data_IF_727139800970
#
_entry.id   IF_727139800970
#
_cell.length_a   1.000
_cell.length_b   1.000
_cell.length_c   1.000
_cell.angle_alpha   90.00
_cell.angle_beta   90.00
_cell.angle_gamma   90.00
#
_symmetry.space_group_name_H-M   'P 1'
#
loop_
_entity.id
_entity.type
_entity.pdbx_description
1 polymer ?
#
# COMPACT_ATOMS: atom_id res chain seq x y z
N UNK A 1 0.91 -2.01 4.40
CA UNK A 1 0.35 -3.21 4.89
C UNK A 1 0.07 -4.90 4.07
N UNK A 2 0.40 -5.60 4.62
CA UNK A 2 0.81 -7.13 3.94
C UNK A 2 -0.56 -7.69 3.39
N UNK A 3 -0.71 -7.76 2.05
CA UNK A 3 -2.00 -8.31 1.31
C UNK A 3 -2.10 -9.95 1.43
N UNK A 4 -2.81 -10.37 1.35
CA UNK A 4 -3.06 -11.75 1.51
C UNK A 4 -2.37 -12.70 1.45
N UNK A 5 -1.92 -12.59 -0.05
CA UNK A 5 -0.97 -13.29 -0.64
C UNK A 5 0.70 -13.46 -0.62
N UNK A 6 0.77 -12.28 0.46
CA UNK A 6 2.09 -12.00 0.68
C UNK A 6 2.82 -12.53 1.81
N UNK A 7 2.01 -13.43 2.65
CA UNK A 7 2.58 -13.70 3.52
C UNK A 7 1.99 -13.26 4.86
N UNK A 8 0.82 -12.49 4.95
CA UNK A 8 -0.35 -12.12 6.10
C UNK A 8 -0.09 -13.41 7.20
N UNK A 9 -0.02 -12.86 8.25
CA UNK A 9 -0.03 -14.04 9.29
C UNK A 9 -1.16 -13.33 10.74
N UNK A 10 -2.12 -13.48 10.42
CA UNK A 10 -3.66 -13.05 11.44
C UNK A 10 -3.01 -13.03 13.15
N UNK A 11 -2.69 -14.37 13.21
CA UNK A 11 -2.09 -14.67 14.67
C UNK A 11 -1.13 -13.84 15.14
N UNK A 12 -0.02 -13.80 13.91
CA UNK A 12 1.12 -13.29 14.62
C UNK A 12 0.81 -11.99 15.05
N UNK A 13 0.23 -11.16 14.04
CA UNK A 13 -0.28 -9.67 14.80
C UNK A 13 -1.10 -9.66 15.38
N UNK A 14 -1.86 -10.50 16.18
CA UNK A 14 -2.50 -10.76 17.29
C UNK A 14 -1.39 -10.87 18.67
N UNK A 15 -0.82 -11.73 18.20
CA UNK A 15 0.16 -11.80 19.32
C UNK A 15 1.47 -10.64 19.38
N UNK A 16 1.55 -10.02 18.29
CA UNK A 16 2.79 -9.04 18.67
C UNK A 16 1.86 -7.89 19.25
N UNK A 17 0.56 -7.46 18.81
CA UNK A 17 -0.02 -6.58 18.95
C UNK A 17 -0.24 -6.66 20.43
N UNK A 18 -0.54 -7.60 21.41
CA UNK A 18 -0.87 -7.96 22.82
C UNK A 18 0.56 -8.29 23.13
N UNK A 19 1.94 -8.73 23.37
CA UNK A 19 2.89 -8.69 23.57
C UNK A 19 3.29 -6.98 23.09
N UNK A 20 3.20 -6.03 22.51
CA UNK A 20 3.38 -4.75 22.55
C UNK A 20 2.67 -3.83 23.08
N UNK A 21 1.30 -4.04 23.03
CA UNK A 21 0.15 -2.76 22.94
C UNK A 21 0.46 -2.27 21.94
N UNK A 22 0.91 -2.17 20.43
CA UNK A 22 1.01 -1.55 19.81
C UNK A 22 -0.28 -1.76 18.44
N UNK A 23 -0.78 -1.10 17.73
CA UNK A 23 -2.26 -1.21 16.94
C UNK A 23 -1.20 -1.70 15.86
N UNK A 24 -2.21 -2.98 15.57
CA UNK A 24 -1.66 -3.39 13.81
C UNK A 24 -2.76 -3.40 13.34
N UNK A 25 -3.18 -3.03 11.79
CA UNK A 25 -4.27 -3.10 10.73
C UNK A 25 -3.69 -4.33 10.02
N UNK A 26 -4.65 -5.21 10.06
CA UNK A 26 -4.48 -6.40 8.86
C UNK A 26 -4.81 -5.69 7.67
N UNK A 27 -4.52 -6.31 6.84
CA UNK A 27 -5.05 -6.07 5.29
C UNK A 27 -6.03 -7.09 4.47
N UNK A 28 -6.90 -6.82 3.75
CA UNK A 28 -7.38 -8.12 2.87
C UNK A 28 -6.73 -7.48 1.49
N UNK A 29 -6.34 -8.44 0.55
CA UNK A 29 -6.19 -8.22 -0.92
C UNK A 29 -4.99 -8.64 -1.58
N UNK A 30 -4.72 -8.51 -2.53
CA UNK A 30 -4.04 -9.45 -3.75
C UNK A 30 -2.68 -8.21 -4.12
N UNK A 31 -1.80 -8.26 -4.19
CA UNK A 31 0.13 -7.86 -4.63
C UNK A 31 -0.29 -7.78 -6.02
N UNK A 32 0.81 -7.44 -6.41
CA UNK A 32 0.61 -6.99 -8.27
C UNK A 32 0.88 -8.20 -9.02
N UNK A 33 0.82 -8.47 -10.19
CA UNK A 33 1.10 -9.50 -10.90
C UNK A 33 2.81 -10.75 -10.72
N UNK A 34 3.63 -9.78 -10.88
CA UNK A 34 4.74 -10.39 -10.92
C UNK A 34 5.37 -11.60 -9.39
N UNK A 35 4.90 -10.33 -8.36
CA UNK A 35 5.31 -11.23 -7.14
C UNK A 35 3.79 -11.58 -5.98
N UNK A 36 2.78 -11.43 -6.74
CA UNK A 36 1.22 -11.85 -6.10
C UNK A 36 1.58 -13.34 -6.83
N UNK A 37 -0.27 -13.75 -6.02
CA UNK A 37 -0.66 -15.23 -5.84
C UNK A 37 -0.59 -15.54 -7.12
N UNK A 38 0.37 -16.74 -8.38
CA UNK A 38 0.21 -17.21 -9.36
C UNK A 38 -1.16 -17.88 -9.25
N UNK A 39 -1.55 -18.49 -8.22
CA UNK A 39 -2.36 -19.33 -8.98
C UNK A 39 -4.12 -18.72 -8.75
N UNK A 40 -3.96 -17.37 -8.57
CA UNK A 40 -5.26 -16.54 -9.05
C UNK A 40 -4.77 -15.67 -10.06
N UNK A 41 -3.70 -15.41 -10.52
CA UNK A 41 -2.99 -14.89 -11.87
C UNK A 41 -3.71 -16.30 -13.18
N UNK A 42 -3.41 -17.42 -12.49
CA UNK A 42 -3.70 -18.45 -13.45
C UNK A 42 -5.12 -18.40 -13.89
N UNK A 43 -5.70 -18.19 -13.20
CA UNK A 43 -7.12 -18.83 -13.05
C UNK A 43 -7.60 -17.34 -13.64
N UNK A 44 -7.42 -16.35 -13.43
CA UNK A 44 -7.83 -14.87 -14.36
C UNK A 44 -7.73 -15.38 -15.58
N UNK A 45 -6.86 -16.14 -16.29
CA UNK A 45 -6.79 -16.30 -17.99
C UNK A 45 -8.22 -16.93 -18.18
N UNK A 46 -8.85 -17.73 -17.39
CA UNK A 46 -9.97 -18.45 -18.09
C UNK A 46 -11.36 -17.64 -17.75
N UNK A 47 -11.29 -17.26 -16.50
CA UNK A 47 -12.37 -16.58 -15.84
C UNK A 47 -12.24 -15.37 -15.38
N UNK A 48 -12.97 -14.56 -15.58
CA UNK A 48 -13.34 -12.96 -14.78
C UNK A 48 -13.65 -13.48 -12.94
N UNK A 49 -12.60 -13.07 -12.18
CA UNK A 49 -12.38 -13.13 -11.28
C UNK A 49 -12.81 -11.96 -9.91
N UNK A 50 -13.57 -11.07 -10.77
CA UNK A 50 -13.95 -9.74 -9.82
C UNK A 50 -14.86 -10.16 -8.97
N UNK A 51 -15.66 -11.04 -9.27
CA UNK A 51 -16.94 -11.48 -8.22
C UNK A 51 -16.50 -12.38 -7.48
N UNK A 52 -15.59 -13.04 -7.53
CA UNK A 52 -14.81 -14.46 -6.40
C UNK A 52 -14.13 -13.49 -5.44
N UNK A 53 -13.42 -12.55 -6.36
CA UNK A 53 -12.70 -11.84 -5.05
C UNK A 53 -13.05 -10.87 -4.53
N UNK A 54 -14.33 -10.14 -4.93
CA UNK A 54 -14.94 -9.36 -4.04
C UNK A 54 -15.76 -9.83 -2.68
N UNK A 55 -16.58 -11.34 -3.16
CA UNK A 55 -16.82 -12.22 -2.08
C UNK A 55 -16.00 -12.44 -0.72
N UNK A 56 -14.37 -12.54 -1.48
CA UNK A 56 -13.28 -13.39 -0.67
C UNK A 56 -13.42 -11.99 0.39
N UNK A 57 -12.99 -10.89 -0.20
CA UNK A 57 -12.60 -9.74 0.45
C UNK A 57 -13.84 -9.44 1.63
N UNK A 58 -15.30 -9.28 1.29
CA UNK A 58 -16.19 -8.95 1.51
C UNK A 58 -16.43 -10.08 2.90
N UNK A 59 -16.11 -11.31 2.51
CA UNK A 59 -16.40 -12.19 3.76
C UNK A 59 -15.64 -12.05 4.85
N UNK A 60 -13.65 -12.04 4.70
CA UNK A 60 -12.47 -11.33 5.68
C UNK A 60 -12.65 -10.08 5.87
N UNK A 61 -13.82 -9.17 5.43
CA UNK A 61 -13.81 -8.09 6.36
C UNK A 61 -14.73 -7.81 7.19
N UNK A 62 -15.90 -8.84 7.12
CA UNK A 62 -17.15 -9.20 7.46
C UNK A 62 -16.85 -10.48 8.85
N UNK A 63 -16.35 -11.29 8.25
CA UNK A 63 -16.64 -12.62 9.59
C UNK A 63 -15.11 -12.67 9.70
N UNK A 64 -14.34 -12.20 9.45
CA UNK A 64 -13.05 -12.56 9.99
C UNK A 64 -12.24 -13.29 8.68
N UNK A 65 -10.63 -13.55 9.07
CA UNK A 65 -9.82 -14.49 8.07
C UNK A 65 -9.71 -15.59 9.04
N UNK A 66 -10.73 -16.87 8.01
CA UNK A 66 -10.78 -18.46 8.39
C UNK A 66 -10.71 -18.43 9.65
N UNK A 67 -10.37 -19.26 11.05
CA UNK A 67 -11.08 -19.40 12.11
C UNK A 67 -10.25 -18.40 13.23
N UNK A 68 -9.13 -17.40 13.27
CA UNK A 68 -8.71 -16.51 13.51
C UNK A 68 -9.91 -15.40 14.28
N UNK A 69 -10.81 -15.19 13.84
CA UNK A 69 -11.61 -13.78 14.13
C UNK A 69 -11.19 -12.53 14.06
N UNK A 70 -10.15 -12.74 13.31
CA UNK A 70 -9.45 -11.14 13.14
C UNK A 70 -10.12 -10.40 11.61
N UNK A 71 -10.98 -9.44 11.78
CA UNK A 71 -11.36 -9.02 10.54
C UNK A 71 -10.56 -7.99 10.14
N UNK A 72 -9.52 -7.74 9.04
CA UNK A 72 -8.94 -6.61 8.22
C UNK A 72 -9.64 -5.04 8.16
N UNK A 73 -9.12 -4.20 8.51
CA UNK A 73 -9.27 -2.70 8.49
C UNK A 73 -8.83 -1.73 7.49
N UNK A 74 -8.52 -2.74 6.31
CA UNK A 74 -7.80 -2.00 5.10
C UNK A 74 -8.10 -3.11 3.81
N UNK A 75 -8.15 -2.19 2.96
CA UNK A 75 -8.03 -3.09 1.21
C UNK A 75 -6.60 -2.93 0.74
N UNK A 76 -5.96 -3.66 0.60
CA UNK A 76 -4.91 -3.88 -0.75
C UNK A 76 -4.82 -4.24 -1.88
N UNK A 77 -4.48 -2.78 -2.56
CA UNK A 77 -4.19 -3.28 -3.78
C UNK A 77 -3.31 -3.14 -4.13
N UNK A 78 -2.95 -3.48 -5.47
CA UNK A 78 -1.54 -3.41 -6.22
C UNK A 78 -1.53 -3.26 -7.72
N UNK A 79 -0.33 -2.70 -8.14
CA UNK A 79 0.07 -2.28 -9.94
C UNK A 79 1.12 -2.67 -9.98
N UNK A 80 1.85 -3.48 -11.24
CA UNK A 80 3.14 -3.58 -11.60
C UNK A 80 3.82 -1.73 -12.08
N UNK A 81 4.81 -1.69 -12.27
CA UNK A 81 4.97 -0.70 -13.57
C UNK A 81 4.60 -0.48 -15.07
N UNK A 82 4.86 1.09 -14.93
CA UNK A 82 4.36 1.81 -16.74
C UNK A 82 2.95 0.91 -17.19
N UNK A 83 2.53 -0.05 -16.94
CA UNK A 83 0.84 -0.84 -17.66
C UNK A 83 0.43 -1.88 -16.70
N UNK A 84 -0.76 -1.71 -16.40
CA UNK A 84 -1.59 -2.41 -15.61
C UNK A 84 -2.17 -3.91 -16.40
N UNK A 85 -1.88 -4.87 -15.55
CA UNK A 85 -2.47 -6.07 -16.43
C UNK A 85 -3.76 -6.36 -16.30
N UNK A 86 -4.24 -6.93 -16.84
CA UNK A 86 -5.61 -7.61 -16.89
C UNK A 86 -5.70 -8.61 -15.53
N UNK A 87 -5.02 -9.29 -14.74
CA UNK A 87 -4.90 -9.64 -13.65
C UNK A 87 -5.49 -8.41 -12.24
N UNK A 88 -4.18 -7.14 -12.46
CA UNK A 88 -4.20 -6.29 -11.83
C UNK A 88 -5.43 -5.39 -11.94
N UNK A 89 -6.54 -5.49 -13.41
CA UNK A 89 -7.35 -4.67 -13.06
C UNK A 89 -8.46 -5.48 -12.31
N UNK A 90 -8.58 -6.44 -12.44
CA UNK A 90 -9.54 -7.22 -11.74
C UNK A 90 -9.42 -7.31 -10.36
N UNK A 91 -7.98 -7.27 -9.83
CA UNK A 91 -7.75 -7.49 -8.38
C UNK A 91 -8.06 -5.41 -7.81
N UNK A 92 -7.97 -4.98 -8.91
CA UNK A 92 -8.52 -3.31 -8.44
C UNK A 92 -10.21 -3.26 -8.25
N UNK A 93 -10.90 -3.77 -9.73
CA UNK A 93 -12.37 -4.15 -9.59
C UNK A 93 -12.57 -4.67 -8.52
N UNK A 94 -12.32 -5.46 -7.83
CA UNK A 94 -12.77 -6.19 -6.55
C UNK A 94 -12.88 -5.58 -5.40
N UNK A 95 -11.21 -4.92 -5.40
CA UNK A 95 -10.63 -4.22 -4.15
C UNK A 95 -11.91 -2.77 -3.67
N UNK A 96 -12.35 -1.81 -5.60
CA UNK A 96 -12.96 -1.34 -5.18
C UNK A 96 -14.69 -1.69 -4.77
N UNK A 97 -15.30 -3.00 -4.94
CA UNK A 97 -16.56 -3.05 -5.08
C UNK A 97 -16.43 -3.56 -3.55
N UNK A 98 -15.35 -4.24 -3.24
CA UNK A 98 -15.51 -4.84 -1.74
C UNK A 98 -15.31 -3.42 -0.45
N UNK A 99 -14.70 -2.60 -0.99
CA UNK A 99 -15.13 -1.32 -0.42
C UNK A 99 -15.91 -0.43 -0.22
N UNK A 100 -16.61 -0.71 -1.44
CA UNK A 100 -18.07 -0.05 -1.71
C UNK A 100 -19.25 -0.74 -0.77
N UNK A 101 -18.79 -2.23 -0.96
CA UNK A 101 -19.97 -3.21 0.19
C UNK A 101 -19.63 -2.97 1.71
N UNK A 102 -18.86 -2.69 1.87
CA UNK A 102 -18.40 -2.79 3.54
C UNK A 102 -17.88 -1.09 4.17
N UNK A 103 -17.78 -0.39 3.44
CA UNK A 103 -17.10 1.17 3.60
C UNK A 103 -15.74 0.99 4.20
N UNK A 104 -15.11 -0.01 3.47
CA UNK A 104 -13.51 -0.22 3.78
C UNK A 104 -12.59 0.65 3.34
N UNK A 105 -11.17 1.44 3.69
CA UNK A 105 -10.87 2.29 3.10
C UNK A 105 -9.92 1.03 2.37
N UNK A 106 -9.22 1.75 0.90
CA UNK A 106 -8.40 1.26 0.32
C UNK A 106 -6.66 1.79 0.39
N UNK A 107 -5.83 1.31 0.72
CA UNK A 107 -4.32 1.40 0.50
C UNK A 107 -3.68 0.58 -0.80
N UNK A 108 -2.76 1.17 -1.85
CA UNK A 108 -2.22 0.71 -3.17
C UNK A 108 -0.77 0.62 -3.13
N UNK A 109 -0.41 -0.21 -3.79
CA UNK A 109 1.13 -0.25 -4.17
C UNK A 109 1.16 0.51 -5.63
N UNK A 110 2.10 1.40 -5.58
CA UNK A 110 2.03 1.20 -7.16
C UNK A 110 3.89 1.18 -7.20
N UNK A 111 4.29 0.69 -8.35
CA UNK A 111 5.82 0.41 -8.68
C UNK A 111 6.24 1.50 -9.53
N UNK A 112 7.73 1.83 -8.62
CA UNK A 112 8.02 3.06 -9.05
C UNK A 112 7.50 4.27 -8.86
N UNK A 113 6.33 4.62 -8.36
CA UNK A 113 5.46 5.75 -8.31
C UNK A 113 4.53 5.82 -9.69
N UNK A 114 4.94 4.85 -10.14
CA UNK A 114 3.72 4.77 -11.64
C UNK A 114 2.29 4.67 -11.61
N UNK A 115 1.52 4.31 -12.56
CA UNK A 115 -0.18 4.35 -12.10
C UNK A 115 -1.25 4.76 -11.17
N UNK A 116 -0.71 5.63 -10.55
CA UNK A 116 -1.21 5.98 -9.25
C UNK A 116 -2.38 6.65 -9.58
N UNK A 117 -2.53 7.39 -10.73
CA UNK A 117 -3.42 8.26 -11.18
C UNK A 117 -4.40 6.94 -11.88
N UNK A 118 -4.01 6.22 -12.65
CA UNK A 118 -4.89 5.08 -13.28
C UNK A 118 -6.05 4.22 -11.92
N UNK A 119 -4.71 3.77 -11.14
CA UNK A 119 -5.48 3.36 -9.61
C UNK A 119 -6.59 4.32 -9.58
N UNK A 120 -6.51 5.25 -9.15
CA UNK A 120 -7.44 6.32 -8.64
C UNK A 120 -8.40 6.72 -9.91
N UNK A 121 -8.29 6.57 -10.98
CA UNK A 121 -9.51 6.28 -11.81
C UNK A 121 -10.51 5.26 -12.01
N UNK A 122 -10.05 4.21 -12.07
CA UNK A 122 -10.69 2.81 -11.83
C UNK A 122 -11.33 2.98 -10.83
N UNK A 123 -10.89 3.51 -8.83
CA UNK A 123 -11.58 3.86 -8.07
C UNK A 123 -12.83 4.38 -7.70
N UNK A 124 -12.65 6.01 -8.62
CA UNK A 124 -13.91 6.85 -9.23
C UNK A 124 -14.26 6.44 -10.16
N UNK A 125 -14.02 5.38 -10.50
CA UNK A 125 -15.52 5.27 -11.84
C UNK A 125 -16.44 4.12 -11.42
N UNK A 126 -15.77 2.92 -10.75
CA UNK A 126 -16.59 2.86 -9.62
C UNK A 126 -17.05 3.16 -8.43
N UNK A 127 -17.14 4.25 -8.39
CA UNK A 127 -18.05 5.05 -7.25
C UNK A 127 -17.12 5.09 -5.98
N UNK A 128 -15.91 4.59 -5.91
CA UNK A 128 -15.20 4.52 -4.38
C UNK A 128 -14.87 5.81 -4.09
N UNK A 129 -15.67 6.31 -2.60
CA UNK A 129 -15.25 8.17 -2.78
C UNK A 129 -13.83 8.32 -2.43
N UNK A 130 -13.03 9.12 -2.89
CA UNK A 130 -11.36 9.65 -2.76
C UNK A 130 -10.59 9.40 -2.03
N UNK A 131 -11.72 10.03 -0.62
CA UNK A 131 -11.45 10.52 0.72
C UNK A 131 -10.58 9.03 1.19
N UNK A 132 -11.11 7.50 1.24
CA UNK A 132 -10.14 6.49 1.80
C UNK A 132 -9.31 5.99 1.27
N UNK A 133 -8.96 6.55 -0.15
CA UNK A 133 -8.17 5.79 -0.81
C UNK A 133 -6.72 6.49 -0.65
N UNK A 134 -5.82 5.64 -0.04
CA UNK A 134 -4.23 6.39 -0.25
C UNK A 134 -3.67 5.76 -1.71
N UNK A 135 -2.60 6.34 -2.65
CA UNK A 135 -1.76 5.82 -3.59
C UNK A 135 -0.73 5.81 -3.26
N UNK A 136 -0.60 4.38 -2.64
CA UNK A 136 1.05 4.09 -2.00
C UNK A 136 1.88 3.98 -2.33
N UNK A 137 3.24 4.60 -2.12
CA UNK A 137 4.71 4.38 -3.17
C UNK A 137 4.61 5.80 -3.61
N UNK A 138 3.46 6.99 -4.15
CA UNK A 138 3.88 7.84 -4.77
C UNK A 138 5.14 8.81 -4.84
N UNK A 139 6.15 8.38 -3.44
CA UNK A 139 7.14 9.11 -3.11
C UNK A 139 8.21 7.86 -4.49
N UNK A 140 7.82 7.34 -5.21
CA UNK A 140 8.70 6.58 -6.20
C UNK A 140 8.89 7.49 -7.12
N UNK A 141 7.55 8.19 -7.60
CA UNK A 141 7.82 9.64 -8.52
C UNK A 141 8.21 11.31 -7.93
N UNK A 142 8.82 11.52 -8.64
CA UNK A 142 9.44 13.08 -8.57
C UNK A 142 8.43 14.08 -9.47
N UNK A 143 8.01 13.90 -9.87
CA UNK A 143 6.98 14.56 -10.67
C UNK A 143 5.62 15.28 -9.96
N UNK A 144 5.61 16.48 -9.87
CA UNK A 144 5.04 17.47 -8.92
C UNK A 144 3.05 17.30 -9.43
N UNK A 145 3.22 17.40 -11.07
CA UNK A 145 2.13 16.99 -11.45
C UNK A 145 1.53 16.26 -11.06
N UNK A 146 1.78 15.03 -11.01
CA UNK A 146 1.54 13.91 -11.19
C UNK A 146 0.79 13.92 -9.42
N UNK A 147 1.95 13.95 -8.72
CA UNK A 147 1.37 14.13 -7.49
C UNK A 147 0.35 15.12 -6.74
N UNK A 148 0.30 16.37 -7.63
CA UNK A 148 -1.26 17.09 -7.38
C UNK A 148 -2.36 16.69 -8.11
N UNK A 149 -1.89 16.17 -9.31
CA UNK A 149 -3.29 15.60 -9.85
C UNK A 149 -4.11 14.39 -8.95
N UNK A 150 -3.16 13.86 -8.34
CA UNK A 150 -3.81 12.44 -7.64
C UNK A 150 -4.62 13.28 -5.97
N UNK A 151 -4.02 14.36 -5.78
CA UNK A 151 -4.26 15.17 -4.40
C UNK A 151 -5.66 16.06 -5.18
N UNK A 152 -5.51 16.70 -5.92
CA UNK A 152 -6.97 17.02 -6.46
C UNK A 152 -7.98 16.20 -6.88
N UNK A 153 -7.53 14.93 -7.20
CA UNK A 153 -8.78 13.85 -7.09
C UNK A 153 -9.26 13.68 -5.95
N UNK A 154 -8.64 14.22 -4.93
CA UNK A 154 -8.73 13.73 -3.30
C UNK A 154 -8.25 12.29 -2.80
N UNK A 155 -7.61 11.81 -3.05
CA UNK A 155 -6.63 10.63 -2.50
C UNK A 155 -5.86 11.50 -2.02
N UNK A 156 -5.51 10.16 -1.21
CA UNK A 156 -3.55 10.93 -0.25
C UNK A 156 -2.69 10.05 -0.95
N UNK A 157 -1.76 11.04 -1.23
CA UNK A 157 -0.34 10.18 -1.94
C UNK A 157 0.45 9.76 0.14
N UNK A 158 1.14 8.50 -0.53
CA UNK A 158 1.29 7.81 0.02
C UNK A 158 3.00 8.16 -0.38
N UNK A 159 3.79 9.36 0.74
CA UNK A 159 5.18 9.20 0.78
C UNK A 159 6.01 8.30 2.02
N UNK A 160 6.17 7.06 1.64
CA UNK A 160 6.33 6.12 2.47
C UNK A 160 7.24 5.51 2.39
N UNK A 161 8.27 5.60 1.26
CA UNK A 161 9.45 4.34 1.04
C UNK A 161 10.62 5.20 1.05
N UNK A 162 10.63 6.62 2.31
CA UNK A 162 11.81 7.03 2.98
C UNK A 162 12.85 5.43 3.17
N UNK A 163 14.30 6.01 3.07
CA UNK A 163 15.07 4.96 3.37
C UNK A 163 15.50 4.13 2.37
N UNK A 164 15.01 3.50 1.44
CA UNK A 164 14.99 3.32 0.31
C UNK A 164 15.47 3.35 -1.17
N UNK A 165 16.12 2.87 -1.79
CA UNK A 165 17.35 3.20 -2.34
C UNK A 165 16.94 3.78 -4.11
N UNK A 166 15.56 3.72 -4.35
CA UNK A 166 15.27 3.09 -5.84
C UNK A 166 14.92 5.03 -6.22
N UNK A 167 14.29 5.76 -4.97
CA UNK A 167 14.57 7.38 -5.45
C UNK A 167 15.19 8.21 -3.88
N UNK A 168 16.49 8.90 -3.79
CA UNK A 168 16.95 9.91 -2.89
C UNK A 168 16.22 10.47 -1.67
N UNK A 169 16.59 9.81 -0.61
CA UNK A 169 15.67 10.54 0.39
C UNK A 169 15.19 12.30 0.16
N UNK A 170 16.28 13.23 -0.72
CA UNK A 170 16.66 14.01 -0.51
C UNK A 170 15.56 14.69 -1.68
N UNK A 171 15.39 13.91 -3.07
CA UNK A 171 14.71 14.11 -3.94
C UNK A 171 13.17 13.95 -3.55
N UNK A 172 12.70 12.88 -2.25
CA UNK A 172 11.43 12.57 -2.24
C UNK A 172 11.43 13.44 -1.16
N UNK A 173 12.24 14.08 0.09
CA UNK A 173 12.17 15.59 0.68
C UNK A 173 11.34 16.75 -0.09
N UNK A 174 12.97 17.07 -1.37
CA UNK A 174 12.38 17.71 -2.15
C UNK A 174 10.67 17.45 -2.87
N UNK A 175 10.43 16.63 -3.18
CA UNK A 175 9.39 16.38 -3.85
C UNK A 175 7.80 16.52 -2.73
N UNK A 176 8.17 16.36 -1.92
CA UNK A 176 7.08 16.55 -0.71
C UNK A 176 6.78 17.90 -0.25
N UNK A 177 8.29 18.48 -0.20
CA UNK A 177 8.27 19.99 0.04
C UNK A 177 7.36 20.76 -1.06
N UNK A 178 7.48 20.47 -2.55
CA UNK A 178 6.75 21.11 -2.99
C UNK A 178 5.37 20.80 -3.10
N UNK A 179 4.60 19.51 -2.96
CA UNK A 179 3.25 18.95 -2.77
C UNK A 179 2.79 20.02 -1.40
N UNK A 180 3.48 20.02 -0.56
CA UNK A 180 2.87 21.24 1.17
C UNK A 180 3.02 21.97 -0.47
N UNK A 181 3.94 23.08 -0.51
CA UNK A 181 4.00 24.15 -1.02
C UNK A 181 2.93 25.00 -1.76
N UNK A 182 2.48 23.57 -2.70
CA UNK A 182 1.19 23.79 -3.20
C UNK A 182 0.38 23.72 -2.45
N UNK A 183 -0.58 23.95 -1.26
CA UNK A 183 -1.93 23.39 -0.29
C UNK A 183 -1.67 21.53 -0.34
N UNK A 184 -1.34 20.92 -0.82
CA UNK A 184 -1.85 19.75 -0.57
C UNK A 184 -0.81 18.56 0.25
N UNK A 185 -0.44 19.49 1.44
CA UNK A 185 -0.28 18.65 2.53
C UNK A 185 -0.90 17.97 2.86
N UNK A 186 -2.10 18.40 3.50
CA UNK A 186 -3.45 17.77 4.28
C UNK A 186 -4.00 16.48 3.22
N UNK A 187 -3.57 15.77 2.30
CA UNK A 187 -3.33 14.89 1.46
C UNK A 187 -2.59 13.97 1.60
N UNK A 188 -1.37 14.46 2.49
CA UNK A 188 -0.20 13.52 2.21
C UNK A 188 -0.06 12.71 3.53
N UNK A 189 -0.16 11.25 3.45
CA UNK A 189 0.29 9.97 4.66
C UNK A 189 2.09 10.11 4.21
N UNK A 190 2.52 10.00 5.81
CA UNK A 190 4.17 9.32 5.35
C UNK A 190 4.72 7.69 6.14
N UNK A 191 5.83 7.27 5.81
CA UNK A 191 6.04 5.88 6.51
C UNK A 191 7.38 6.19 5.57
N UNK A 192 7.80 4.76 6.37
CA UNK A 192 9.18 4.00 5.30
C UNK A 192 8.94 2.91 4.78
N UNK A 193 7.77 2.27 4.77
CA UNK A 193 8.16 0.53 4.45
C UNK A 193 8.87 -0.09 4.68
N UNK A 194 8.88 -0.11 5.81
CA UNK A 194 10.39 -1.22 6.99
C UNK A 194 9.69 -2.24 6.83
N UNK A 195 10.81 -3.31 6.57
CA UNK A 195 10.53 -4.85 7.04
C UNK A 195 11.42 -5.29 7.34
N UNK A 196 11.83 -5.95 9.01
CA UNK A 196 12.48 -6.34 9.61
C UNK A 196 12.59 -7.86 9.63
N UNK A 197 11.39 -8.75 9.23
CA UNK A 197 11.58 -9.78 9.47
C UNK A 197 10.42 -10.40 8.51
N UNK A 198 10.24 -11.34 7.97
CA UNK A 198 9.62 -12.45 7.30
C UNK A 198 8.93 -13.14 8.55
N UNK A 199 7.58 -13.21 8.63
CA UNK A 199 6.95 -14.04 10.09
C UNK A 199 7.95 -14.73 10.93
N UNK A 200 8.64 -13.53 11.57
CA UNK A 200 9.30 -14.28 12.41
C UNK A 200 10.41 -13.90 12.04
N UNK A 201 10.99 -14.81 11.00
CA UNK A 201 12.32 -14.73 10.44
C UNK A 201 13.33 -13.73 10.24
N UNK A 202 14.14 -13.83 10.29
CA UNK A 202 15.49 -12.47 10.46
C UNK A 202 15.42 -12.34 9.27
N UNK A 203 16.26 -11.16 8.70
CA UNK A 203 16.58 -11.29 7.05
C UNK A 203 17.49 -11.76 6.91
N UNK A 204 18.45 -13.34 5.95
CA UNK A 204 19.64 -13.84 5.55
C UNK A 204 20.68 -12.58 6.26
N UNK A 205 22.02 -12.87 6.72
CA UNK A 205 23.08 -12.21 7.36
C UNK A 205 23.46 -11.42 6.19
N UNK A 206 23.62 -11.97 5.16
CA UNK A 206 24.39 -11.44 4.34
C UNK A 206 23.75 -9.86 3.51
N UNK A 207 22.19 -9.88 3.79
CA UNK A 207 21.36 -8.95 3.81
C UNK A 207 21.10 -7.66 4.51
N UNK A 208 21.55 -8.48 6.38
CA UNK A 208 21.13 -7.80 7.10
C UNK A 208 22.33 -6.62 7.39
N UNK A 209 23.28 -6.06 6.89
CA UNK A 209 24.13 -4.86 7.36
C UNK A 209 23.81 -3.35 6.27
N UNK A 210 22.88 -3.95 5.20
CA UNK A 210 22.15 -3.26 4.11
C UNK A 210 21.14 -2.82 4.49
N UNK A 211 19.91 -3.58 5.47
CA UNK A 211 18.58 -3.12 5.93
C UNK A 211 18.60 -2.98 6.89
N UNK A 212 19.63 -3.33 8.11
CA UNK A 212 19.33 -2.48 9.02
C UNK A 212 19.75 -1.14 9.31
N UNK A 213 20.57 -0.61 8.35
CA UNK A 213 20.74 0.97 8.31
C UNK A 213 19.80 1.38 7.46
N UNK A 214 19.11 0.87 6.82
CA UNK A 214 18.06 1.65 6.23
C UNK A 214 16.68 1.44 6.80
N UNK A 215 15.92 0.15 7.60
CA UNK A 215 14.73 -0.03 7.92
C UNK A 215 14.64 0.20 9.03
N UNK A 216 15.66 1.54 9.63
CA UNK A 216 15.06 1.79 11.18
C UNK A 216 13.72 2.55 11.51
N UNK A 217 13.04 2.26 12.35
CA UNK A 217 11.71 2.65 12.56
C UNK A 217 11.28 3.80 12.69
N UNK A 218 12.51 4.50 13.81
CA UNK A 218 12.36 5.76 13.51
C UNK A 218 13.18 6.77 12.78
N UNK A 219 13.67 6.47 11.22
CA UNK A 219 14.36 6.95 10.23
C UNK A 219 13.44 8.78 10.06
N UNK A 220 12.02 8.02 9.54
CA UNK A 220 11.04 9.61 9.43
C UNK A 220 11.32 10.27 10.30
N UNK A 221 11.32 10.41 12.09
CA UNK A 221 11.28 11.37 12.75
C UNK A 221 12.73 11.94 12.57
N UNK A 222 13.97 11.33 12.61
CA UNK A 222 15.51 11.10 13.13
C UNK A 222 15.70 12.19 12.05
N UNK A 223 15.23 11.54 10.58
CA UNK A 223 16.41 12.10 9.70
C UNK A 223 15.80 12.86 8.35
N UNK A 224 14.48 12.06 8.28
CA UNK A 224 13.42 12.68 7.52
C UNK A 224 12.83 14.09 7.59
N UNK A 225 12.12 14.61 8.99
CA UNK A 225 11.70 15.71 9.43
C UNK A 225 12.44 16.14 9.53
N UNK A 226 13.70 16.53 10.40
CA UNK A 226 14.56 17.78 9.91
C UNK A 226 15.05 18.51 8.24
N UNK A 227 15.26 17.38 7.56
CA UNK A 227 15.35 17.58 6.38
C UNK A 227 13.99 18.66 5.75
N UNK A 228 12.69 18.10 5.82
CA UNK A 228 11.32 18.76 5.58
C UNK A 228 11.69 20.56 6.35
N UNK A 229 11.84 20.33 7.43
CA UNK A 229 11.92 21.42 7.92
C UNK A 229 12.55 22.38 7.37
N UNK A 230 13.73 22.03 6.62
CA UNK A 230 14.95 23.23 6.35
C UNK A 230 14.60 23.29 4.75
N UNK A 231 13.70 22.67 4.11
CA UNK A 231 13.29 22.77 2.85
C UNK A 231 12.60 23.37 2.28
#
# INVERSE_FOLDING_TARGET
PCPSDLGRDPELMVAAAEATGFNIICAVGLYHEAEGSKHWHFRSRFEDLTPVLTELYVDELTNGIGSTGVRPGIIKAATGPYQATDYELITLAAAAAASIATDTPITTHTDEGTLGDLQQQIFSDAGVPAHPVVIGHSCGSTDTDYHLGIARGGSYLGFDRFGLPMVSDDDRVAALARVIAAGAGDRVVVSHDSVWCWKGQPWPPKLRPRIAARFVPTLFDREIVPKLIDA
#
